data_IF_794794539659
#
_entry.id   IF_794794539659
#
_cell.length_a   1.000
_cell.length_b   1.000
_cell.length_c   1.000
_cell.angle_alpha   90.00
_cell.angle_beta   90.00
_cell.angle_gamma   90.00
#
_symmetry.space_group_name_H-M   'P 1'
#
loop_
_entity.id
_entity.type
_entity.pdbx_description
1 polymer ?
#
# COMPACT_ATOMS: atom_id res chain seq x y z
N UNK A 1 28.57 -3.51 13.52
CA UNK A 1 28.28 -3.17 12.92
C UNK A 1 27.63 -2.20 13.09
N UNK A 2 27.95 -2.23 12.96
CA UNK A 2 26.88 -1.55 12.63
C UNK A 2 26.36 -0.84 12.87
N UNK A 3 26.57 -0.90 12.84
CA UNK A 3 25.13 -0.59 13.53
C UNK A 3 25.15 0.51 12.64
N UNK A 4 25.33 0.87 12.78
CA UNK A 4 25.05 1.83 12.68
C UNK A 4 24.31 2.39 11.19
N UNK A 5 23.76 1.17 10.71
CA UNK A 5 23.43 1.38 10.10
C UNK A 5 21.91 1.66 10.67
N UNK A 6 22.04 2.40 10.94
CA UNK A 6 21.03 3.19 11.65
C UNK A 6 19.65 3.41 10.16
N UNK A 7 19.92 3.50 9.08
CA UNK A 7 18.66 4.13 8.50
C UNK A 7 17.60 3.00 8.75
N UNK A 8 16.25 3.60 8.85
CA UNK A 8 15.24 2.77 9.28
C UNK A 8 14.60 2.14 8.33
N UNK A 9 14.20 1.32 8.93
CA UNK A 9 13.51 0.18 7.58
C UNK A 9 11.70 0.96 7.26
N UNK A 10 12.00 0.50 5.70
CA UNK A 10 10.49 1.85 5.59
C UNK A 10 9.86 0.80 5.48
N UNK A 11 8.43 1.62 5.77
CA UNK A 11 7.23 0.55 5.75
C UNK A 11 6.25 0.56 4.96
N UNK A 12 5.85 -0.23 4.63
CA UNK A 12 4.72 -0.72 3.27
C UNK A 12 3.54 -1.40 3.45
N UNK A 13 2.48 -0.43 3.40
CA UNK A 13 0.70 -1.32 3.47
C UNK A 13 0.92 -1.65 1.95
N UNK A 14 0.14 -2.88 1.84
CA UNK A 14 -0.67 -3.23 0.75
C UNK A 14 -1.69 -3.73 1.54
N UNK A 15 -2.46 -3.15 0.46
CA UNK A 15 -4.20 -3.32 0.50
C UNK A 15 -4.83 -3.84 -0.72
N UNK A 16 -5.55 -4.92 -0.45
CA UNK A 16 -5.95 -6.16 -1.63
C UNK A 16 -6.96 -6.97 -1.14
N UNK A 17 -7.75 -7.42 -1.44
CA UNK A 17 -8.36 -8.64 -1.25
C UNK A 17 -8.19 -9.47 -1.56
N UNK A 18 -7.35 -9.29 -2.74
CA UNK A 18 -6.96 -10.86 -3.12
C UNK A 18 -5.47 -11.78 -2.41
N UNK A 19 -5.90 -12.46 -1.44
CA UNK A 19 -4.40 -12.70 -0.88
C UNK A 19 -3.25 -13.55 -0.95
N UNK A 20 -3.58 -14.05 -2.56
CA UNK A 20 -2.46 -14.90 -3.38
C UNK A 20 -1.72 -13.64 -3.75
N UNK A 21 -2.22 -12.62 -4.30
CA UNK A 21 -1.71 -11.29 -4.56
C UNK A 21 -0.69 -10.53 -3.15
N UNK A 22 -1.61 -10.34 -2.20
CA UNK A 22 -1.25 -9.78 -1.22
C UNK A 22 -0.12 -10.40 -0.41
N UNK A 23 0.12 -12.19 -0.61
CA UNK A 23 0.89 -12.86 0.13
C UNK A 23 2.48 -12.35 -1.15
N UNK A 24 2.21 -12.63 -2.33
CA UNK A 24 3.16 -12.20 -3.19
C UNK A 24 3.80 -10.95 -2.93
N UNK A 25 3.60 -10.37 -3.29
CA UNK A 25 4.00 -8.43 -3.16
C UNK A 25 4.60 -9.01 -1.31
N UNK A 26 3.81 -9.62 -0.21
CA UNK A 26 4.46 -8.70 1.35
C UNK A 26 6.11 -9.72 0.88
N UNK A 27 6.21 -11.09 0.24
CA UNK A 27 7.24 -11.77 0.50
C UNK A 27 7.85 -11.54 -0.81
N UNK A 28 7.71 -10.81 -2.03
CA UNK A 28 8.44 -9.71 -2.37
C UNK A 28 9.37 -8.63 -2.31
N UNK A 29 8.37 -7.88 -1.31
CA UNK A 29 8.76 -6.48 -0.94
C UNK A 29 9.35 -6.76 0.82
N UNK A 30 9.33 -8.34 1.03
CA UNK A 30 10.03 -8.03 2.23
C UNK A 30 11.37 -8.90 2.09
N UNK A 31 11.58 -9.46 1.27
CA UNK A 31 12.99 -9.54 0.27
C UNK A 31 14.07 -8.46 -0.42
N UNK A 32 13.11 -7.72 -0.29
CA UNK A 32 13.63 -6.42 -0.65
C UNK A 32 14.34 -5.40 0.39
N UNK A 33 14.20 -5.77 1.82
CA UNK A 33 13.99 -5.52 2.73
C UNK A 33 13.61 -4.37 3.49
N UNK A 34 11.95 -4.33 3.10
CA UNK A 34 11.12 -3.06 3.09
C UNK A 34 10.17 -4.24 4.53
N UNK A 35 9.72 -3.58 5.78
CA UNK A 35 8.83 -4.38 6.44
C UNK A 35 7.19 -4.37 5.58
N UNK A 36 6.76 -5.09 5.68
CA UNK A 36 5.06 -5.39 4.80
C UNK A 36 4.50 -5.49 5.55
N UNK A 37 3.24 -4.78 5.88
CA UNK A 37 1.94 -4.83 6.45
C UNK A 37 1.09 -5.18 5.32
N UNK A 38 -0.31 -5.79 5.04
CA UNK A 38 -1.02 -6.13 4.42
C UNK A 38 -2.44 -6.38 5.25
N UNK A 39 -3.25 -5.37 4.38
CA UNK A 39 -4.78 -5.31 5.05
C UNK A 39 -5.58 -5.95 3.79
N UNK A 40 -6.45 -6.38 3.79
CA UNK A 40 -7.92 -6.88 3.23
C UNK A 40 -9.17 -6.04 2.66
N UNK A 41 -8.75 -4.79 3.33
CA UNK A 41 -10.02 -4.31 3.17
C UNK A 41 -9.90 -2.30 3.48
N UNK A 42 -10.87 -1.58 3.58
CA UNK A 42 -10.70 -0.44 3.82
C UNK A 42 -10.59 0.01 5.37
N UNK A 43 -11.30 -1.00 5.99
CA UNK A 43 -11.23 -0.85 7.03
C UNK A 43 -10.26 -1.13 7.85
N UNK A 44 -10.16 -2.29 7.98
CA UNK A 44 -8.30 -2.67 8.35
C UNK A 44 -7.45 -2.17 8.19
N UNK A 45 -7.40 -1.33 7.08
CA UNK A 45 -6.33 -0.35 6.63
C UNK A 45 -6.24 0.88 7.46
N UNK A 46 -7.64 1.14 7.63
CA UNK A 46 -7.92 2.64 8.89
C UNK A 46 -7.45 2.36 10.23
N UNK A 47 -7.60 1.20 10.52
CA UNK A 47 -6.92 0.96 11.98
C UNK A 47 -5.26 0.80 11.80
N UNK A 48 -4.85 0.61 10.48
CA UNK A 48 -3.25 0.08 10.83
C UNK A 48 -3.13 1.72 10.39
N UNK A 49 -3.61 2.10 9.66
CA UNK A 49 -3.49 3.63 9.19
C UNK A 49 -2.84 4.48 10.64
N UNK A 50 -3.89 4.44 11.56
CA UNK A 50 -3.59 4.84 12.69
C UNK A 50 -2.84 4.69 13.64
N UNK A 51 -2.20 2.88 14.01
CA UNK A 51 -1.80 2.76 14.55
C UNK A 51 0.09 2.85 13.87
N UNK A 52 0.39 2.46 12.86
CA UNK A 52 1.60 2.92 12.51
C UNK A 52 1.50 4.03 11.05
N UNK A 53 2.81 4.50 11.32
CA UNK A 53 3.31 5.48 9.92
C UNK A 53 3.94 4.28 8.37
N UNK A 54 3.48 4.65 7.82
CA UNK A 54 3.81 4.10 6.43
C UNK A 54 4.98 4.97 5.31
N UNK A 55 5.20 4.33 4.52
CA UNK A 55 6.32 5.02 3.53
C UNK A 55 5.78 4.96 2.14
N UNK A 56 4.73 4.10 1.93
CA UNK A 56 4.45 4.12 0.72
C UNK A 56 2.79 3.13 0.95
N UNK A 57 2.08 3.49 0.17
CA UNK A 57 0.74 2.88 0.25
C UNK A 57 0.66 1.89 -1.08
N UNK A 58 0.49 0.65 -1.39
CA UNK A 58 -0.12 -0.24 -2.39
C UNK A 58 -1.47 -0.17 -2.36
N UNK A 59 -1.50 0.07 -3.19
CA UNK A 59 -3.82 0.22 -2.81
C UNK A 59 -4.44 -0.45 -4.05
N UNK A 60 -4.81 -1.83 -3.69
CA UNK A 60 -6.21 -2.33 -5.19
C UNK A 60 -7.14 -1.20 -5.17
N UNK A 61 -7.13 -0.83 -6.63
CA UNK A 61 -8.15 0.02 -7.32
C UNK A 61 -9.58 -0.50 -6.87
N UNK A 62 -9.78 -1.34 -6.34
CA UNK A 62 -11.11 -2.51 -6.51
C UNK A 62 -11.39 -2.98 -5.34
N UNK A 63 -11.59 -2.25 -4.52
CA UNK A 63 -12.00 -3.00 -2.81
C UNK A 63 -13.29 -2.98 -2.88
N UNK A 64 -13.88 -4.03 -1.82
CA UNK A 64 -15.05 -4.27 -1.41
C UNK A 64 -15.54 -3.05 -0.54
N UNK A 65 -16.62 -2.40 -0.48
CA UNK A 65 -16.71 -1.14 0.24
C UNK A 65 -16.28 -0.33 -0.42
N UNK A 66 -15.53 0.30 -0.12
CA UNK A 66 -14.84 1.46 -0.79
C UNK A 66 -13.54 1.06 -1.65
N UNK A 67 -14.08 2.15 -3.17
CA UNK A 67 -13.08 2.07 -3.88
C UNK A 67 -11.65 2.72 -3.18
N UNK A 68 -10.36 2.19 -4.31
CA UNK A 68 -9.04 3.01 -4.09
C UNK A 68 -9.25 4.21 -4.50
N UNK A 69 -10.09 4.43 -5.48
CA UNK A 69 -10.06 6.33 -5.81
C UNK A 69 -10.44 7.15 -4.20
N UNK A 70 -11.57 6.34 -3.58
CA UNK A 70 -12.00 7.13 -2.95
C UNK A 70 -11.18 6.97 -1.39
N UNK A 71 -10.42 5.84 -0.97
CA UNK A 71 -9.12 6.10 -0.37
C UNK A 71 -8.08 6.94 -0.18
N UNK A 72 -7.83 7.09 -1.52
CA UNK A 72 -6.88 8.42 -1.86
C UNK A 72 -7.38 9.83 -2.10
N UNK A 73 -8.47 9.93 -1.79
CA UNK A 73 -9.11 11.16 -1.62
C UNK A 73 -9.26 11.55 -0.41
N UNK A 74 -9.54 10.66 0.28
CA UNK A 74 -9.63 10.99 1.97
C UNK A 74 -8.45 11.02 2.41
N UNK A 75 -7.62 10.72 1.99
CA UNK A 75 -5.89 11.02 2.25
C UNK A 75 -5.65 12.06 1.96
N UNK A 76 -5.88 12.41 0.67
CA UNK A 76 -5.23 13.44 0.10
C UNK A 76 -5.90 15.24 0.82
N UNK A 77 -7.41 14.90 1.26
CA UNK A 77 -8.42 15.84 1.46
C UNK A 77 -7.53 15.88 3.02
N UNK A 78 -7.15 15.15 3.55
CA UNK A 78 -6.29 15.64 5.07
C UNK A 78 -5.02 15.61 5.10
N UNK A 79 -4.51 15.73 4.05
CA UNK A 79 -3.53 16.49 4.08
C UNK A 79 -2.28 15.64 4.17
N UNK A 80 -2.55 14.18 3.89
CA UNK A 80 -1.61 13.10 3.90
C UNK A 80 -0.96 12.98 2.62
N UNK A 81 0.37 12.61 2.63
CA UNK A 81 1.06 12.90 1.69
C UNK A 81 1.60 11.43 1.23
N UNK A 82 1.28 10.48 1.50
CA UNK A 82 2.47 9.85 1.62
C UNK A 82 2.43 9.18 0.06
N UNK A 83 3.15 8.73 -0.12
CA UNK A 83 2.95 7.91 -2.16
C UNK A 83 1.72 6.86 -2.07
N UNK A 84 1.43 6.33 -2.71
CA UNK A 84 0.20 5.52 -3.16
C UNK A 84 0.59 5.17 -4.50
N UNK A 85 0.56 3.85 -4.88
CA UNK A 85 0.73 3.01 -6.17
C UNK A 85 -0.58 2.48 -6.09
N UNK A 86 -1.69 2.68 -6.75
CA UNK A 86 -2.79 1.59 -7.48
C UNK A 86 -2.45 0.59 -8.46
N UNK A 87 -2.71 -0.97 -7.90
CA UNK A 87 -3.54 -1.65 -8.63
C UNK A 87 -4.52 -1.90 -9.43
N UNK A 88 -4.96 -2.57 -10.42
CA UNK A 88 -5.94 -2.67 -10.69
C UNK A 88 -5.85 -3.99 -11.37
N UNK A 89 -6.71 -5.07 -11.02
CA UNK A 89 -6.80 -6.76 -11.48
C UNK A 89 -7.35 -6.52 -13.20
N UNK A 90 -7.39 -5.32 -13.96
CA UNK A 90 -7.06 -5.62 -15.34
C UNK A 90 -5.39 -5.19 -15.94
N UNK A 91 -4.63 -6.29 -16.39
CA UNK A 91 -3.62 -5.55 -17.28
C UNK A 91 -3.77 -4.43 -17.97
N UNK A 92 -4.55 -4.04 -19.15
CA UNK A 92 -4.78 -3.10 -19.60
C UNK A 92 -4.99 -1.68 -18.70
N UNK A 93 -5.22 -1.83 -17.77
CA UNK A 93 -5.56 -0.97 -16.69
C UNK A 93 -4.42 -0.58 -16.07
N UNK A 94 -3.66 -1.33 -16.01
CA UNK A 94 -2.49 -1.12 -15.03
C UNK A 94 -1.56 -0.07 -15.81
N UNK A 95 -1.58 0.02 -17.14
CA UNK A 95 -0.27 0.99 -17.80
C UNK A 95 -0.98 2.33 -17.79
N UNK A 96 -2.59 2.41 -17.38
CA UNK A 96 -3.55 3.67 -17.52
C UNK A 96 -2.19 4.49 -16.00
N UNK A 97 -2.53 3.27 -14.79
CA UNK A 97 -2.64 3.95 -13.67
C UNK A 97 -0.80 4.30 -13.07
N UNK A 98 -0.50 3.70 -13.75
CA UNK A 98 0.91 3.72 -13.62
C UNK A 98 1.60 4.91 -13.91
N UNK A 99 0.75 5.87 -14.64
CA UNK A 99 1.16 6.61 -15.25
C UNK A 99 0.97 7.58 -14.72
N UNK A 100 -0.28 8.24 -13.71
CA UNK A 100 -0.69 8.73 -13.23
C UNK A 100 0.30 9.70 -11.98
N UNK A 101 1.02 9.12 -11.28
CA UNK A 101 1.60 9.34 -10.80
C UNK A 101 1.16 11.05 -10.16
#
# INVERSE_FOLDING_TARGET
MNTQNTTPTRKILVVDDDPRLRDLLRRYLSEQGFNVFVSEDAKEMGKLWQREHFDLLVLDLMLPGEDGLSICRRLRGGHDNTPIIMLTAKAEEIDRIVGLE
#
